data_IF_913099747539
#
_entry.id   IF_913099747539
#
_cell.length_a   1.000
_cell.length_b   1.000
_cell.length_c   1.000
_cell.angle_alpha   90.00
_cell.angle_beta   90.00
_cell.angle_gamma   90.00
#
_symmetry.space_group_name_H-M   'P 1'
#
loop_
_entity.id
_entity.type
_entity.pdbx_description
1 polymer ?
#
# COMPACT_ATOMS: atom_id res chain seq x y z
N UNK A 1 -8.87 -11.32 -12.24
CA UNK A 1 -8.18 -11.98 -13.27
C UNK A 1 -9.12 -12.29 -14.19
N UNK A 2 -10.06 -12.72 -14.13
CA UNK A 2 -11.10 -13.59 -15.31
C UNK A 2 -11.30 -12.89 -16.51
N UNK A 3 -11.87 -11.75 -15.99
CA UNK A 3 -12.11 -10.25 -16.93
C UNK A 3 -10.38 -10.16 -17.93
N UNK A 4 -9.46 -9.70 -17.20
CA UNK A 4 -8.41 -9.77 -18.05
C UNK A 4 -7.63 -11.17 -18.48
N UNK A 5 -7.61 -11.83 -18.30
CA UNK A 5 -7.58 -13.27 -19.06
C UNK A 5 -8.31 -13.05 -20.45
N UNK A 6 -9.42 -13.18 -20.29
CA UNK A 6 -10.69 -13.39 -21.30
C UNK A 6 -10.31 -12.15 -22.23
N UNK A 7 -10.09 -10.70 -21.90
CA UNK A 7 -9.36 -9.81 -22.55
C UNK A 7 -8.32 -9.73 -23.45
N UNK A 8 -6.75 -10.69 -22.56
CA UNK A 8 -5.57 -11.00 -23.64
C UNK A 8 -6.39 -12.12 -24.45
N UNK A 9 -6.73 -13.17 -23.95
CA UNK A 9 -7.23 -14.13 -25.55
C UNK A 9 -7.81 -13.44 -26.55
N UNK A 10 -9.20 -12.53 -26.43
CA UNK A 10 -9.81 -12.21 -27.17
C UNK A 10 -9.30 -11.15 -28.22
N UNK A 11 -8.06 -10.48 -27.51
CA UNK A 11 -7.37 -9.28 -27.98
C UNK A 11 -6.49 -9.65 -28.98
N UNK A 12 -5.22 -10.84 -28.63
CA UNK A 12 -4.52 -11.12 -29.01
C UNK A 12 -3.65 -12.32 -29.13
N UNK A 13 -4.50 -13.39 -28.40
CA UNK A 13 -4.19 -15.00 -28.71
C UNK A 13 -5.28 -15.20 -29.78
N UNK A 14 -6.56 -15.35 -29.70
CA UNK A 14 -7.15 -15.75 -30.75
C UNK A 14 -7.04 -14.91 -32.22
N UNK A 15 -6.45 -13.62 -32.30
CA UNK A 15 -6.41 -13.18 -33.57
C UNK A 15 -5.33 -13.60 -34.72
N UNK A 16 -4.27 -14.06 -33.46
CA UNK A 16 -2.82 -14.98 -33.61
C UNK A 16 -2.77 -16.57 -34.08
N UNK A 17 -3.24 -16.82 -33.01
CA UNK A 17 -2.57 -18.40 -33.00
C UNK A 17 -4.54 -19.33 -32.86
N UNK A 18 -5.61 -18.28 -32.59
CA UNK A 18 -6.69 -19.30 -32.40
C UNK A 18 -6.88 -20.18 -32.74
N UNK A 19 -6.93 -20.28 -34.54
CA UNK A 19 -7.84 -21.08 -35.41
C UNK A 19 -6.65 -21.80 -35.65
N UNK A 20 -5.39 -22.12 -34.82
CA UNK A 20 -4.50 -23.07 -35.16
C UNK A 20 -5.10 -24.37 -34.13
N UNK A 21 -5.21 -26.06 -34.61
CA UNK A 21 -5.18 -26.88 -33.79
C UNK A 21 -3.86 -26.71 -32.94
N UNK A 22 -4.22 -26.70 -31.89
CA UNK A 22 -2.62 -27.33 -30.92
C UNK A 22 -1.57 -27.81 -31.13
N UNK A 23 -2.04 -29.50 -32.09
CA UNK A 23 -1.05 -29.96 -31.94
C UNK A 23 -0.45 -29.57 -33.03
N UNK A 24 -0.55 -28.67 -33.87
CA UNK A 24 0.05 -27.81 -35.33
C UNK A 24 0.85 -26.87 -34.89
N UNK A 25 1.01 -26.01 -33.37
CA UNK A 25 1.30 -25.25 -32.73
C UNK A 25 3.60 -26.12 -32.32
N UNK A 26 4.15 -25.52 -33.05
CA UNK A 26 5.99 -25.63 -33.39
C UNK A 26 5.64 -24.97 -31.99
N UNK A 27 7.22 -25.20 -31.89
CA UNK A 27 8.57 -23.55 -31.38
C UNK A 27 8.96 -22.74 -32.51
N UNK A 28 8.93 -22.72 -33.62
CA UNK A 28 8.53 -22.04 -34.77
C UNK A 28 7.53 -21.20 -35.03
N UNK A 29 6.23 -22.05 -34.74
CA UNK A 29 5.32 -20.75 -34.50
C UNK A 29 4.90 -20.25 -33.35
N UNK A 30 5.49 -20.36 -32.13
CA UNK A 30 5.84 -19.51 -31.31
C UNK A 30 6.14 -18.27 -31.34
N UNK A 31 8.01 -18.63 -31.49
CA UNK A 31 8.44 -17.23 -31.94
C UNK A 31 8.28 -16.41 -32.93
N UNK A 32 7.20 -17.00 -34.29
CA UNK A 32 6.33 -15.90 -34.86
C UNK A 32 5.54 -15.00 -34.26
N UNK A 33 4.75 -16.22 -33.01
CA UNK A 33 3.36 -15.69 -32.17
C UNK A 33 4.42 -14.07 -31.52
N UNK A 34 5.41 -14.61 -31.47
CA UNK A 34 6.14 -13.70 -30.36
C UNK A 34 6.68 -12.02 -31.04
N UNK A 35 7.11 -12.66 -32.21
CA UNK A 35 7.17 -11.48 -32.91
C UNK A 35 5.86 -10.68 -33.49
N UNK A 36 5.15 -11.47 -33.92
CA UNK A 36 3.79 -10.42 -34.50
C UNK A 36 3.36 -9.80 -33.28
N UNK A 37 3.34 -10.58 -31.91
CA UNK A 37 2.78 -9.98 -30.79
C UNK A 37 3.46 -8.30 -30.79
N UNK A 38 5.01 -8.14 -30.70
CA UNK A 38 5.31 -7.06 -30.79
C UNK A 38 4.73 -5.73 -31.56
N UNK A 39 4.29 -6.15 -32.75
CA UNK A 39 3.94 -5.61 -33.79
C UNK A 39 1.93 -5.04 -33.55
N UNK A 40 1.66 -5.57 -32.82
CA UNK A 40 0.18 -5.93 -32.64
C UNK A 40 -0.10 -4.34 -32.09
N UNK A 41 -1.15 -4.15 -32.24
CA UNK A 41 -1.45 -2.61 -32.20
C UNK A 41 -2.39 -2.48 -30.32
N UNK A 42 -2.28 -1.98 -29.73
CA UNK A 42 -3.02 -1.90 -28.18
C UNK A 42 -4.30 -2.00 -28.06
N UNK A 43 -4.80 -3.06 -28.17
CA UNK A 43 -6.46 -2.58 -27.99
C UNK A 43 -7.12 -1.70 -26.62
N UNK A 44 -6.24 -1.22 -26.18
CA UNK A 44 -7.27 -0.05 -25.25
C UNK A 44 -6.62 0.96 -26.07
N UNK A 45 -6.02 1.48 -27.89
CA UNK A 45 -6.20 2.58 -28.74
C UNK A 45 -7.87 2.76 -28.73
N UNK A 46 -8.70 1.64 -28.89
CA UNK A 46 -10.07 1.91 -28.73
C UNK A 46 -11.01 2.48 -28.30
N UNK A 47 -10.35 2.62 -26.72
CA UNK A 47 -11.08 3.28 -25.91
C UNK A 47 -10.57 4.86 -25.01
N UNK A 48 -9.07 5.04 -25.17
CA UNK A 48 -8.37 6.15 -24.89
C UNK A 48 -7.24 6.63 -25.91
N UNK A 49 -6.71 7.40 -25.64
CA UNK A 49 -5.01 7.81 -26.35
C UNK A 49 -4.58 6.87 -25.63
N UNK A 50 -3.41 6.15 -26.64
CA UNK A 50 -2.40 5.08 -26.33
C UNK A 50 -1.00 5.99 -25.76
N UNK A 51 -0.25 5.74 -25.33
CA UNK A 51 1.48 6.53 -25.27
C UNK A 51 2.20 5.72 -26.25
N UNK A 52 1.94 4.68 -26.57
CA UNK A 52 2.40 3.50 -27.76
C UNK A 52 1.42 2.92 -28.70
N UNK A 53 1.61 2.89 -30.25
CA UNK A 53 1.13 2.71 -31.09
C UNK A 53 0.53 0.72 -30.52
N UNK A 54 1.94 0.13 -30.59
CA UNK A 54 2.28 -1.33 -29.77
C UNK A 54 2.23 -1.65 -28.46
N UNK A 55 1.90 -2.86 -28.26
CA UNK A 55 1.76 -3.44 -26.80
C UNK A 55 3.14 -3.51 -26.16
N UNK A 56 3.08 -3.01 -25.06
CA UNK A 56 4.37 -3.31 -24.54
C UNK A 56 5.04 -4.26 -23.82
N UNK A 57 6.52 -4.45 -24.14
CA UNK A 57 7.29 -5.51 -23.49
C UNK A 57 6.49 -6.59 -22.30
N UNK A 58 6.03 -5.79 -21.61
CA UNK A 58 5.44 -6.37 -20.08
C UNK A 58 3.99 -6.88 -20.44
N UNK A 59 3.65 -6.23 -21.50
CA UNK A 59 2.08 -6.45 -22.41
C UNK A 59 2.16 -8.20 -22.81
N UNK A 60 2.96 -8.50 -23.57
CA UNK A 60 3.80 -9.46 -24.18
C UNK A 60 4.06 -10.33 -23.32
N UNK A 61 5.03 -10.06 -22.68
CA UNK A 61 4.62 -11.15 -21.23
C UNK A 61 3.65 -11.66 -20.82
N UNK A 62 2.49 -10.98 -20.64
CA UNK A 62 1.64 -11.20 -19.49
C UNK A 62 0.41 -12.17 -20.95
N UNK A 63 0.76 -12.00 -21.81
CA UNK A 63 -0.23 -12.53 -23.20
C UNK A 63 0.62 -14.14 -23.39
N UNK A 64 1.96 -13.88 -23.19
CA UNK A 64 3.09 -15.06 -23.95
C UNK A 64 2.54 -16.25 -22.20
N UNK A 65 2.75 -15.90 -21.18
CA UNK A 65 2.51 -16.38 -19.79
C UNK A 65 1.11 -16.92 -19.91
N UNK A 66 0.08 -16.52 -20.40
CA UNK A 66 -1.18 -17.11 -20.45
C UNK A 66 -1.14 -18.41 -21.44
N UNK A 67 -0.82 -18.04 -22.68
CA UNK A 67 -0.91 -18.56 -24.05
C UNK A 67 -0.06 -20.11 -22.96
N UNK A 68 1.06 -19.98 -22.50
CA UNK A 68 1.81 -21.23 -21.94
C UNK A 68 1.47 -21.42 -20.74
N UNK A 69 0.46 -21.30 -20.26
CA UNK A 69 -0.11 -21.74 -18.86
C UNK A 69 -1.27 -22.63 -19.72
N UNK A 70 -2.30 -22.02 -20.37
CA UNK A 70 -3.07 -23.14 -21.48
C UNK A 70 -2.43 -24.27 -21.94
N UNK A 71 -1.58 -23.90 -22.78
CA UNK A 71 -0.44 -25.02 -23.54
C UNK A 71 0.05 -25.95 -22.13
N UNK A 72 0.63 -25.97 -20.99
CA UNK A 72 0.05 -26.29 -20.05
C UNK A 72 -0.75 -27.43 -19.80
N UNK A 73 -1.75 -26.99 -19.61
CA UNK A 73 -2.83 -27.34 -19.15
C UNK A 73 -3.41 -28.61 -20.23
N UNK A 74 -2.89 -27.95 -21.76
CA UNK A 74 -3.10 -29.42 -22.69
C UNK A 74 -2.47 -30.40 -22.42
N UNK A 75 -1.16 -30.46 -22.34
CA UNK A 75 -0.52 -30.88 -21.70
C UNK A 75 -0.64 -32.64 -20.98
N UNK A 76 -1.34 -31.49 -19.53
CA UNK A 76 -1.54 -32.36 -18.45
C UNK A 76 -3.19 -33.27 -18.75
N UNK A 77 -3.89 -32.65 -19.84
CA UNK A 77 -5.11 -33.82 -20.63
C UNK A 77 -4.77 -34.07 -21.46
N UNK A 78 -3.24 -34.50 -22.11
CA UNK A 78 -2.78 -35.38 -23.30
C UNK A 78 -3.28 -35.03 -24.42
N UNK A 79 -3.64 -33.41 -24.64
CA UNK A 79 -4.26 -33.13 -25.99
C UNK A 79 -2.57 -32.94 -26.83
N UNK A 80 -1.75 -32.49 -26.30
CA UNK A 80 -0.28 -32.48 -26.79
C UNK A 80 0.71 -33.12 -25.58
N UNK A 81 1.57 -33.58 -26.44
CA UNK A 81 2.85 -34.61 -26.10
C UNK A 81 3.87 -33.22 -25.07
N UNK A 82 3.88 -32.49 -25.30
CA UNK A 82 4.83 -31.51 -24.78
C UNK A 82 4.77 -29.98 -25.09
N UNK A 83 4.97 -29.04 -24.00
CA UNK A 83 4.51 -27.27 -24.47
C UNK A 83 5.22 -26.98 -24.70
N UNK A 84 5.60 -26.33 -26.37
CA UNK A 84 6.06 -25.45 -27.45
C UNK A 84 6.69 -24.03 -26.85
N UNK A 85 5.72 -23.52 -26.09
CA UNK A 85 6.19 -22.33 -25.06
C UNK A 85 7.47 -22.29 -23.92
N UNK A 86 7.48 -23.98 -23.51
CA UNK A 86 8.71 -23.98 -22.71
C UNK A 86 10.13 -23.69 -23.01
N UNK A 87 10.51 -24.20 -24.98
CA UNK A 87 11.23 -24.14 -25.43
C UNK A 87 11.44 -22.73 -26.14
N UNK A 88 10.79 -21.79 -26.30
CA UNK A 88 10.78 -20.29 -27.19
C UNK A 88 11.48 -19.28 -25.77
N UNK A 89 12.54 -18.53 -26.59
CA UNK A 89 12.83 -17.57 -26.04
C UNK A 89 12.13 -16.14 -26.48
N UNK A 90 11.48 -15.84 -24.91
CA UNK A 90 10.91 -14.53 -24.62
C UNK A 90 11.63 -13.44 -24.00
N UNK A 91 12.22 -12.22 -24.90
CA UNK A 91 13.44 -11.35 -23.89
C UNK A 91 11.98 -10.62 -22.85
N UNK A 92 12.80 -10.72 -21.20
CA UNK A 92 12.01 -10.15 -20.10
C UNK A 92 12.53 -8.79 -20.39
N UNK A 93 11.06 -8.17 -20.19
CA UNK A 93 10.51 -6.34 -20.36
C UNK A 93 11.88 -6.06 -19.57
N UNK A 94 12.02 -5.12 -19.92
CA UNK A 94 13.16 -4.62 -18.65
C UNK A 94 12.00 -3.80 -17.75
N UNK A 95 12.42 -4.16 -16.56
CA UNK A 95 11.80 -3.21 -15.13
C UNK A 95 11.91 -2.50 -15.19
N UNK A 96 11.51 -1.06 -15.55
CA UNK A 96 11.20 0.65 -15.26
C UNK A 96 11.47 0.49 -13.94
N UNK A 97 12.49 0.91 -13.14
CA UNK A 97 12.45 1.74 -11.76
C UNK A 97 11.05 2.48 -11.51
N UNK A 98 10.66 2.22 -10.76
CA UNK A 98 9.91 3.28 -10.25
C UNK A 98 10.20 4.76 -9.01
N UNK A 99 9.60 5.70 -9.52
CA UNK A 99 10.21 6.62 -8.66
C UNK A 99 9.21 6.09 -7.22
N UNK A 100 9.80 6.79 -6.26
CA UNK A 100 8.78 6.59 -4.87
C UNK A 100 9.57 8.00 -4.20
N UNK A 101 8.56 8.29 -3.64
CA UNK A 101 8.93 9.78 -3.05
C UNK A 101 9.68 9.07 -1.24
N UNK A 102 10.17 9.88 -0.85
CA UNK A 102 11.05 9.90 0.36
C UNK A 102 9.94 10.41 1.42
N UNK A 103 10.56 10.53 3.08
CA UNK A 103 9.56 11.12 3.99
C UNK A 103 9.13 12.25 3.67
N UNK A 104 10.29 13.08 3.40
CA UNK A 104 10.27 14.49 3.47
C UNK A 104 9.09 15.42 2.33
N UNK A 105 9.23 14.50 1.29
CA UNK A 105 7.84 14.85 -0.10
C UNK A 105 6.47 14.01 0.18
N UNK A 106 6.28 13.23 1.23
CA UNK A 106 5.60 12.84 2.22
C UNK A 106 5.02 13.46 3.02
N UNK A 107 5.38 13.89 3.91
CA UNK A 107 5.29 15.23 4.49
C UNK A 107 4.44 16.28 4.21
N UNK A 108 5.36 17.21 2.97
CA UNK A 108 4.94 18.25 2.11
C UNK A 108 3.57 18.13 1.28
N UNK A 109 3.40 16.66 1.00
CA UNK A 109 2.60 16.14 0.48
C UNK A 109 1.01 15.94 1.50
N UNK A 110 0.95 15.44 2.46
CA UNK A 110 0.02 15.61 3.64
C UNK A 110 0.19 17.12 4.10
N UNK A 111 0.76 18.03 4.41
CA UNK A 111 0.92 19.09 4.45
C UNK A 111 -0.08 20.19 3.34
N UNK A 112 -0.05 20.24 2.41
CA UNK A 112 -0.91 20.60 1.37
C UNK A 112 -1.80 19.93 0.87
N UNK A 113 -2.06 19.20 1.85
CA UNK A 113 -3.30 18.38 1.04
C UNK A 113 -4.48 18.72 1.85
N UNK A 114 -5.58 19.02 1.13
CA UNK A 114 -7.05 19.25 1.73
C UNK A 114 -8.36 18.50 1.43
N UNK A 115 -7.72 17.37 0.65
CA UNK A 115 -9.44 16.48 0.77
C UNK A 115 -9.36 15.28 1.66
N UNK A 116 -9.83 15.12 2.46
CA UNK A 116 -10.03 14.78 3.96
C UNK A 116 -9.89 13.14 3.57
N UNK A 117 -10.75 12.32 2.21
CA UNK A 117 -10.56 11.30 1.81
C UNK A 117 -9.27 10.53 1.00
N UNK A 118 -8.71 11.48 0.54
CA UNK A 118 -7.37 11.30 -0.11
C UNK A 118 -6.25 11.58 1.36
N UNK A 119 -6.24 12.16 2.28
CA UNK A 119 -5.11 12.77 3.36
C UNK A 119 -5.12 11.44 4.21
N UNK A 120 -6.59 11.11 4.58
CA UNK A 120 -6.40 9.46 5.21
C UNK A 120 -5.79 8.33 4.20
N UNK A 121 -6.60 8.43 2.72
CA UNK A 121 -5.59 7.29 2.49
C UNK A 121 -4.31 7.59 2.42
N UNK A 122 -3.49 8.59 2.07
CA UNK A 122 -2.14 8.61 2.27
C UNK A 122 -1.43 8.07 3.02
N UNK A 123 -1.87 8.60 3.83
CA UNK A 123 -1.55 8.03 5.63
C UNK A 123 -1.57 6.33 5.94
N UNK A 124 -2.62 5.88 5.34
CA UNK A 124 -2.76 4.68 5.55
C UNK A 124 -2.02 3.52 4.48
N UNK A 125 -1.87 4.53 3.22
CA UNK A 125 -1.09 3.55 2.13
C UNK A 125 0.59 3.77 2.79
N UNK A 126 1.50 5.07 3.32
CA UNK A 126 2.52 4.63 3.91
C UNK A 126 2.68 4.34 5.22
N UNK A 127 1.89 4.77 6.55
CA UNK A 127 2.40 4.29 7.80
C UNK A 127 1.40 3.06 7.53
N UNK A 128 0.89 2.52 7.06
CA UNK A 128 -0.21 0.67 7.35
C UNK A 128 0.44 0.09 6.24
N UNK A 129 1.21 0.74 4.91
CA UNK A 129 1.37 -0.43 3.91
C UNK A 129 0.09 -0.49 3.03
N UNK A 130 -1.08 -0.35 3.02
CA UNK A 130 -2.29 -0.60 2.58
C UNK A 130 -2.43 -0.24 1.04
N UNK A 131 -3.14 -1.21 0.60
CA UNK A 131 -3.66 -0.76 -1.13
C UNK A 131 -4.41 -0.29 -1.09
N UNK A 132 -5.19 0.73 -2.13
CA UNK A 132 -5.92 1.25 -2.19
C UNK A 132 -7.04 0.37 -2.52
N UNK A 133 -7.19 -0.52 -2.84
CA UNK A 133 -8.51 -1.66 -2.82
C UNK A 133 -8.55 -1.52 -1.72
N UNK A 134 -7.59 -2.32 -0.64
CA UNK A 134 -7.74 -2.59 0.47
C UNK A 134 -8.34 -1.47 1.70
N UNK A 135 -7.61 -0.14 1.41
CA UNK A 135 -8.45 1.36 2.34
C UNK A 135 -9.78 1.94 1.81
N UNK A 136 -10.17 1.53 0.39
CA UNK A 136 -11.09 1.76 0.17
C UNK A 136 -12.44 0.88 0.59
N UNK A 137 -11.88 -0.33 0.74
CA UNK A 137 -13.09 -1.42 1.25
C UNK A 137 -13.00 -1.47 2.73
N UNK A 138 -12.68 -1.16 3.49
CA UNK A 138 -12.24 -0.68 5.03
C UNK A 138 -13.57 -0.13 5.88
N UNK A 139 -13.94 -0.93 6.79
CA UNK A 139 -15.40 -0.57 7.38
C UNK A 139 -15.12 -0.33 8.84
N UNK A 140 -15.69 0.75 9.55
CA UNK A 140 -15.98 0.96 10.95
C UNK A 140 -16.04 -0.32 11.84
N UNK A 141 -16.37 -1.81 11.19
CA UNK A 141 -16.51 -2.55 11.85
C UNK A 141 -15.04 -3.41 12.10
N UNK A 142 -13.96 -3.10 11.61
CA UNK A 142 -12.53 -3.55 10.98
C UNK A 142 -11.50 -2.12 11.79
N UNK A 143 -12.28 -1.14 12.58
CA UNK A 143 -11.47 -0.34 13.16
C UNK A 143 -11.43 -0.72 14.55
N UNK A 144 -10.11 -0.54 15.19
CA UNK A 144 -9.99 -0.91 16.50
C UNK A 144 -9.26 0.44 17.15
N UNK A 145 -9.73 1.14 17.31
CA UNK A 145 -9.22 2.81 18.34
C UNK A 145 -9.82 3.56 19.35
N UNK A 146 -10.14 3.34 19.81
CA UNK A 146 -10.66 3.34 21.20
C UNK A 146 -9.53 4.17 21.93
N UNK A 147 -9.88 4.98 23.00
CA UNK A 147 -8.88 5.66 23.29
C UNK A 147 -7.60 5.13 24.75
N UNK A 148 -8.42 3.83 24.86
CA UNK A 148 -7.60 3.05 25.42
C UNK A 148 -6.75 2.57 25.00
N UNK A 149 -7.28 1.55 23.37
CA UNK A 149 -5.75 1.56 22.25
C UNK A 149 -5.26 2.29 22.34
N UNK A 150 -5.65 3.36 21.94
CA UNK A 150 -4.35 4.39 21.16
C UNK A 150 -3.18 4.62 22.44
N UNK A 151 -3.90 4.76 23.27
CA UNK A 151 -3.00 4.97 24.71
C UNK A 151 -1.72 3.78 24.53
N UNK A 152 -2.56 3.12 24.47
CA UNK A 152 -1.60 1.49 24.93
C UNK A 152 -0.72 1.32 23.64
N UNK A 153 -0.80 1.81 23.11
CA UNK A 153 0.06 1.74 21.64
C UNK A 153 -0.75 0.23 20.73
N UNK A 154 -1.95 -0.07 21.19
CA UNK A 154 -2.56 -1.15 20.69
C UNK A 154 -3.85 -0.65 19.28
N UNK A 155 -3.79 0.32 19.21
CA UNK A 155 -4.70 0.37 17.77
C UNK A 155 -4.32 -0.25 16.67
N UNK A 156 -5.61 -0.99 16.24
CA UNK A 156 -5.05 -2.32 14.92
C UNK A 156 -6.24 -1.75 13.64
N UNK A 157 -6.25 -2.74 12.59
CA UNK A 157 -6.91 -2.39 11.42
C UNK A 157 -6.69 -3.65 11.12
N UNK A 158 -8.33 -4.31 11.04
CA UNK A 158 -8.21 -5.89 10.17
C UNK A 158 -8.66 -5.26 8.59
N UNK A 159 -7.94 -6.04 7.91
CA UNK A 159 -8.08 -5.76 6.64
C UNK A 159 -8.02 -7.57 6.03
N UNK A 160 -9.86 -7.65 5.37
CA UNK A 160 -10.44 -8.42 5.32
C UNK A 160 -10.76 -8.62 3.89
N UNK A 161 -11.22 -7.51 3.39
CA UNK A 161 -11.71 -7.41 1.71
C UNK A 161 -11.28 -5.88 1.14
N UNK A 162 -11.63 -5.66 -0.03
CA UNK A 162 -11.12 -4.71 -1.00
C UNK A 162 -12.26 -5.04 -1.56
N UNK A 163 -12.53 -3.12 -1.73
CA UNK A 163 -12.89 -2.50 -2.72
C UNK A 163 -12.79 -2.64 -4.12
N UNK A 164 -13.33 -2.80 -4.86
CA UNK A 164 -13.05 -2.89 -6.48
C UNK A 164 -14.22 -2.69 -7.48
N UNK A 165 -14.30 -2.07 -8.68
CA UNK A 165 -14.93 -1.89 -9.71
C UNK A 165 -14.92 -3.72 -10.73
N UNK A 166 -15.85 -4.43 -10.88
CA UNK A 166 -15.74 -5.18 -11.92
C UNK A 166 -16.78 -5.20 -12.68
N UNK A 167 -16.51 -5.73 -14.14
CA UNK A 167 -17.65 -6.23 -15.12
C UNK A 167 -18.66 -7.23 -14.46
N UNK A 168 -19.92 -7.02 -15.13
CA UNK A 168 -21.15 -7.73 -14.39
C UNK A 168 -21.18 -8.87 -15.14
N UNK A 169 -20.49 -9.23 -16.33
CA UNK A 169 -20.20 -10.61 -16.87
C UNK A 169 -19.46 -11.43 -16.51
N UNK A 170 -18.56 -10.56 -15.76
CA UNK A 170 -17.41 -11.38 -14.74
C UNK A 170 -18.65 -12.41 -13.35
N UNK A 171 -19.15 -11.40 -12.82
CA UNK A 171 -19.84 -11.69 -11.58
C UNK A 171 -20.71 -13.11 -12.34
N UNK A 172 -21.55 -12.64 -13.29
CA UNK A 172 -22.43 -13.44 -13.69
C UNK A 172 -21.25 -15.09 -13.91
N UNK A 173 -20.15 -14.93 -14.78
CA UNK A 173 -19.68 -16.17 -14.65
C UNK A 173 -18.86 -16.73 -13.96
N UNK A 174 -18.99 -16.12 -12.96
CA UNK A 174 -18.12 -16.91 -11.41
C UNK A 174 -19.47 -16.62 -10.44
N UNK A 175 -20.55 -16.78 -10.75
CA UNK A 175 -21.58 -17.21 -9.91
C UNK A 175 -21.06 -16.16 -8.70
N UNK A 176 -20.74 -14.86 -9.03
CA UNK A 176 -20.26 -14.12 -7.55
C UNK A 176 -19.78 -14.80 -6.44
N UNK A 177 -18.57 -15.11 -6.67
CA UNK A 177 -17.47 -15.95 -6.07
C UNK A 177 -16.65 -14.80 -5.69
N UNK A 178 -16.56 -15.06 -4.10
CA UNK A 178 -15.60 -14.11 -3.38
C UNK A 178 -16.50 -12.55 -3.15
N UNK A 179 -17.29 -12.24 -3.45
CA UNK A 179 -18.25 -11.28 -3.33
C UNK A 179 -18.88 -11.10 -1.81
N UNK A 180 -18.66 -9.80 -1.61
CA UNK A 180 -19.35 -10.16 0.29
C UNK A 180 -20.63 -8.91 0.03
N UNK A 181 -20.52 -7.71 -0.80
CA UNK A 181 -21.70 -6.77 -1.22
C UNK A 181 -21.08 -6.41 -2.60
N UNK A 182 -22.32 -6.05 -2.98
CA UNK A 182 -22.68 -5.38 -4.85
C UNK A 182 -23.11 -4.15 -4.17
N UNK A 183 -22.65 -3.04 -4.71
CA UNK A 183 -23.72 -1.51 -4.67
C UNK A 183 -23.87 -1.50 -5.93
N UNK A 184 -25.62 -0.29 -5.53
CA UNK A 184 -26.48 -0.15 -6.28
C UNK A 184 -25.46 0.75 -7.46
N UNK A 185 -26.19 1.18 -8.84
CA UNK A 185 -25.63 2.07 -9.60
C UNK A 185 -26.24 3.37 -8.98
N UNK A 186 -25.22 4.32 -8.52
CA UNK A 186 -25.69 5.60 -7.69
C UNK A 186 -26.62 6.80 -8.99
N UNK A 187 -26.33 6.40 -9.79
CA UNK A 187 -27.39 7.65 -11.14
C UNK A 187 -28.40 6.42 -11.55
N UNK A 188 -28.53 5.27 -11.19
CA UNK A 188 -29.87 4.59 -11.93
C UNK A 188 -29.69 3.75 -13.35
N UNK A 189 -28.62 4.00 -13.82
CA UNK A 189 -28.30 3.98 -15.19
C UNK A 189 -27.75 2.64 -14.99
N UNK A 190 -27.51 1.40 -15.35
CA UNK A 190 -27.03 0.29 -15.64
C UNK A 190 -25.82 0.54 -16.41
N UNK A 191 -24.92 -0.14 -15.70
CA UNK A 191 -23.35 0.42 -16.64
C UNK A 191 -22.84 -1.18 -16.53
N UNK A 192 -21.99 -1.66 -17.82
CA UNK A 192 -21.41 -2.85 -17.78
C UNK A 192 -20.35 -3.04 -16.54
N UNK A 193 -19.88 -2.14 -15.69
CA UNK A 193 -19.71 -2.50 -13.97
C UNK A 193 -19.90 -2.06 -13.47
N UNK A 194 -19.57 -2.76 -11.94
CA UNK A 194 -20.75 -2.44 -10.83
C UNK A 194 -19.23 -2.53 -9.71
N UNK A 195 -19.40 -1.81 -8.50
CA UNK A 195 -18.49 -1.66 -7.37
C UNK A 195 -18.82 -2.95 -6.69
N UNK A 196 -18.06 -3.15 -6.33
CA UNK A 196 -18.16 -4.45 -4.96
C UNK A 196 -16.98 -4.16 -3.98
N UNK A 197 -17.64 -5.09 -2.49
CA UNK A 197 -16.12 -5.64 -1.67
C UNK A 197 -16.36 -6.73 -2.04
N UNK A 198 -15.01 -7.58 -1.83
CA UNK A 198 -14.90 -8.29 -2.37
C UNK A 198 -13.26 -9.39 -1.33
N UNK A 199 -13.46 -10.61 -1.73
CA UNK A 199 -12.37 -11.08 -0.97
C UNK A 199 -10.96 -10.57 -1.61
N UNK A 200 -9.45 -10.16 -0.95
CA UNK A 200 -8.56 -9.78 -1.41
C UNK A 200 -7.91 -10.84 -1.75
N UNK A 201 -7.05 -10.95 -3.09
CA UNK A 201 -6.84 -11.52 -3.99
C UNK A 201 -5.89 -12.87 -3.50
N UNK A 202 -5.39 -12.87 -2.66
CA UNK A 202 -4.67 -13.72 -1.97
C UNK A 202 -4.81 -14.19 -0.27
N UNK A 203 -4.57 -14.88 0.17
CA UNK A 203 -4.75 -15.06 1.64
C UNK A 203 -3.89 -14.12 2.37
N UNK A 204 -3.21 -14.05 1.89
CA UNK A 204 -1.87 -13.02 3.07
C UNK A 204 -2.12 -12.02 2.98
N UNK A 205 -3.31 -11.28 2.29
CA UNK A 205 -3.49 -10.00 2.34
C UNK A 205 -4.55 -9.45 3.65
N UNK A 206 -5.13 -11.27 3.98
CA UNK A 206 -6.32 -10.82 5.12
C UNK A 206 -5.23 -11.08 6.21
N UNK A 207 -4.58 -10.41 7.10
CA UNK A 207 -4.22 -9.84 7.71
C UNK A 207 -4.77 -8.41 9.23
N UNK A 208 -4.46 -8.86 10.31
CA UNK A 208 -4.41 -7.49 11.17
C UNK A 208 -2.84 -6.60 11.23
N UNK A 209 -3.46 -5.01 10.94
CA UNK A 209 -2.03 -4.00 11.10
C UNK A 209 -2.51 -3.08 11.94
N UNK A 210 -0.97 -3.03 12.67
CA UNK A 210 -0.98 -2.27 13.91
C UNK A 210 -0.82 -0.89 13.26
N UNK A 211 -1.44 0.15 13.95
CA UNK A 211 -1.37 1.62 13.58
C UNK A 211 -0.87 3.00 14.42
N UNK A 212 -0.17 3.39 13.66
CA UNK A 212 1.04 4.59 14.92
C UNK A 212 -0.82 5.34 15.37
N UNK A 213 -0.35 6.09 16.70
CA UNK A 213 -1.10 6.73 17.13
C UNK A 213 -1.88 7.98 16.53
N UNK A 214 -0.94 8.57 15.61
CA UNK A 214 -1.02 9.61 14.75
C UNK A 214 -2.39 9.33 13.84
N UNK A 215 -2.47 8.52 13.21
CA UNK A 215 -3.14 7.41 12.20
C UNK A 215 -4.45 7.07 13.09
N UNK A 216 -4.55 6.75 14.13
CA UNK A 216 -6.07 5.97 14.94
C UNK A 216 -6.42 7.59 15.10
N UNK A 217 -6.04 8.78 15.52
CA UNK A 217 -6.58 10.15 16.08
C UNK A 217 -7.17 11.13 14.46
N UNK A 218 -6.58 10.70 13.61
CA UNK A 218 -7.01 10.64 12.43
C UNK A 218 -8.23 9.97 11.61
N UNK A 219 -8.10 8.89 12.03
CA UNK A 219 -9.39 8.43 11.78
C UNK A 219 -10.70 8.17 12.75
N UNK A 220 -10.39 8.64 14.24
CA UNK A 220 -11.23 9.50 15.28
C UNK A 220 -11.94 10.16 14.41
N UNK A 221 -10.85 10.93 14.07
CA UNK A 221 -11.61 12.76 13.22
C UNK A 221 -12.47 12.50 12.01
N UNK A 222 -11.97 11.88 11.26
CA UNK A 222 -12.20 10.92 10.26
C UNK A 222 -14.06 10.63 10.54
N UNK A 223 -14.11 10.15 11.69
CA UNK A 223 -15.33 9.06 12.08
C UNK A 223 -16.25 10.05 12.52
N UNK A 224 -15.90 11.36 13.47
CA UNK A 224 -16.75 12.36 13.82
C UNK A 224 -17.30 13.15 12.81
N UNK A 225 -16.28 13.83 11.99
CA UNK A 225 -16.86 14.53 10.61
C UNK A 225 -18.10 13.55 10.01
N UNK A 226 -17.59 12.41 9.81
CA UNK A 226 -18.74 11.49 9.73
C UNK A 226 -20.29 11.00 9.76
N UNK A 227 -19.95 10.72 11.17
CA UNK A 227 -21.24 10.92 12.15
C UNK A 227 -21.85 12.42 11.53
N UNK A 228 -21.11 13.35 11.94
CA UNK A 228 -21.92 14.67 11.89
C UNK A 228 -22.91 14.85 10.33
N UNK A 229 -21.96 14.37 9.17
CA UNK A 229 -22.49 14.22 7.78
C UNK A 229 -23.90 13.70 7.83
N UNK A 230 -23.96 12.26 8.86
CA UNK A 230 -24.70 11.08 8.77
C UNK A 230 -26.15 12.10 9.39
N UNK A 231 -25.81 12.78 10.75
CA UNK A 231 -27.18 13.40 11.42
C UNK A 231 -27.46 14.62 10.17
N UNK A 232 -26.76 15.07 9.82
CA UNK A 232 -27.08 16.84 8.69
C UNK A 232 -27.51 15.97 7.61
N UNK A 233 -27.24 14.79 6.92
CA UNK A 233 -27.97 14.25 5.60
C UNK A 233 -29.79 13.35 5.88
N UNK A 234 -29.19 13.08 7.26
CA UNK A 234 -30.43 12.33 7.84
C UNK A 234 -31.13 10.95 6.62
N UNK A 235 -31.73 10.65 6.00
CA UNK A 235 -32.23 10.20 5.50
C UNK A 235 -31.83 10.19 3.83
N UNK A 236 -31.46 11.10 3.07
CA UNK A 236 -30.12 11.02 2.26
C UNK A 236 -28.59 10.52 2.35
N UNK A 237 -28.89 10.17 3.96
CA UNK A 237 -27.55 9.03 3.69
C UNK A 237 -27.19 7.69 3.74
N UNK A 238 -26.72 6.85 2.85
CA UNK A 238 -26.66 5.85 2.68
C UNK A 238 -25.65 4.73 3.90
N UNK A 239 -25.52 4.72 4.70
CA UNK A 239 -24.93 3.76 5.36
C UNK A 239 -23.96 2.48 4.82
N UNK A 240 -23.50 2.56 4.60
CA UNK A 240 -22.62 0.96 3.85
C UNK A 240 -21.26 1.03 5.23
N UNK A 241 -21.22 1.44 5.97
CA UNK A 241 -20.20 1.42 7.63
C UNK A 241 -19.04 1.78 6.77
N UNK A 242 -18.54 1.86 5.53
CA UNK A 242 -16.93 2.88 4.72
C UNK A 242 -16.74 3.82 5.54
N UNK A 243 -15.39 3.11 5.87
CA UNK A 243 -14.07 4.61 6.41
C UNK A 243 -13.99 5.66 5.44
N UNK A 244 -13.78 5.68 3.81
CA UNK A 244 -13.68 6.09 2.71
C UNK A 244 -14.73 5.92 2.02
N UNK A 245 -15.97 6.98 2.15
CA UNK A 245 -16.92 7.76 2.02
C UNK A 245 -17.41 8.30 1.36
N UNK A 246 -18.12 9.00 0.33
CA UNK A 246 -18.55 10.23 -0.16
C UNK A 246 -19.67 10.93 1.18
N UNK A 247 -19.95 12.61 1.09
CA UNK A 247 -20.57 12.61 1.92
C UNK A 247 -22.31 12.11 1.96
N UNK A 248 -22.87 11.32 0.93
CA UNK A 248 -24.08 10.79 1.40
C UNK A 248 -23.68 9.40 1.61
N UNK A 249 -22.95 9.15 1.84
CA UNK A 249 -22.46 7.84 2.41
C UNK A 249 -21.80 6.63 1.26
N UNK A 250 -21.79 7.19 -0.15
CA UNK A 250 -21.35 6.42 -1.10
C UNK A 250 -20.09 5.94 -1.05
N UNK A 251 -20.07 4.80 -1.91
CA UNK A 251 -18.62 4.30 -1.56
C UNK A 251 -17.27 5.20 -2.87
N UNK A 252 -16.35 5.71 -1.96
CA UNK A 252 -15.41 6.20 -3.12
C UNK A 252 -14.61 5.31 -3.93
N UNK A 253 -14.48 5.73 -5.20
CA UNK A 253 -13.56 4.91 -5.80
C UNK A 253 -12.28 5.08 -6.14
N UNK A 254 -11.66 4.68 -6.41
CA UNK A 254 -9.86 4.21 -6.76
C UNK A 254 -9.79 5.70 -7.71
N UNK A 255 -10.57 5.60 -8.72
CA UNK A 255 -10.47 6.70 -9.79
C UNK A 255 -10.95 8.60 -8.68
N UNK A 256 -11.63 8.55 -8.28
CA UNK A 256 -11.34 9.45 -7.01
C UNK A 256 -10.59 9.88 -6.70
N UNK A 257 -9.46 9.05 -5.92
CA UNK A 257 -8.48 9.17 -5.07
C UNK A 257 -7.54 9.81 -6.08
N UNK A 258 -7.26 9.02 -7.04
CA UNK A 258 -6.06 9.16 -7.87
C UNK A 258 -6.67 10.53 -8.84
N UNK A 259 -7.65 11.43 -9.31
CA UNK A 259 -7.61 11.92 -9.95
C UNK A 259 -7.18 13.54 -8.31
N UNK A 260 -7.80 13.22 -7.20
CA UNK A 260 -7.61 14.23 -6.23
C UNK A 260 -5.84 14.09 -6.10
N UNK A 261 -5.12 12.77 -6.22
CA UNK A 261 -3.85 12.95 -5.82
C UNK A 261 -3.17 13.20 -7.03
N UNK A 262 -3.61 13.10 -7.87
CA UNK A 262 -2.69 13.90 -9.59
C UNK A 262 -2.80 15.44 -9.35
N UNK A 263 -4.41 16.00 -8.71
CA UNK A 263 -4.39 17.10 -8.39
C UNK A 263 -3.41 17.87 -7.18
N UNK A 264 -3.24 16.95 -6.21
CA UNK A 264 -2.13 17.65 -4.98
C UNK A 264 -1.00 17.39 -5.72
N UNK A 265 -0.70 16.54 -6.19
CA UNK A 265 0.71 16.83 -7.25
C UNK A 265 1.40 18.21 -7.61
N UNK A 266 0.35 18.20 -8.52
CA UNK A 266 0.40 19.58 -9.31
C UNK A 266 0.30 20.91 -8.35
N UNK A 267 -0.35 21.02 -7.85
CA UNK A 267 -0.19 21.61 -6.66
C UNK A 267 0.32 21.96 -5.85
N UNK A 268 1.09 20.71 -5.27
CA UNK A 268 2.27 21.22 -4.21
C UNK A 268 3.74 21.00 -5.63
N UNK A 269 3.64 20.82 -6.39
CA UNK A 269 4.32 20.39 -7.22
C UNK A 269 6.03 19.45 -6.78
N UNK A 270 5.11 18.23 -6.70
CA UNK A 270 5.79 17.02 -6.04
C UNK A 270 6.06 16.30 -7.75
N UNK A 271 7.00 15.38 -7.11
CA UNK A 271 7.21 14.38 -8.10
C UNK A 271 6.25 14.00 -8.88
N UNK A 272 6.25 13.39 -10.59
CA UNK A 272 5.17 12.44 -10.72
C UNK A 272 5.16 10.64 -10.20
N UNK A 273 4.66 10.73 -9.52
CA UNK A 273 4.31 9.15 -8.77
C UNK A 273 2.81 8.90 -9.00
N UNK A 274 2.97 7.33 -8.97
CA UNK A 274 1.46 6.44 -8.80
C UNK A 274 0.86 6.62 -7.35
N UNK A 275 -0.44 6.43 -7.21
CA UNK A 275 -0.34 6.26 -6.01
C UNK A 275 -0.24 5.10 -4.67
N UNK A 276 -0.28 4.05 -6.00
CA UNK A 276 0.39 2.45 -5.45
C UNK A 276 1.78 3.02 -5.03
N UNK A 277 2.41 3.79 -5.75
CA UNK A 277 4.32 3.87 -5.12
C UNK A 277 4.17 4.52 -3.98
N UNK A 278 3.21 4.89 -3.14
CA UNK A 278 3.07 5.36 -1.48
C UNK A 278 3.43 4.24 -0.86
N UNK A 279 2.84 3.07 -0.83
CA UNK A 279 3.07 1.66 -0.59
C UNK A 279 4.66 0.83 -0.94
N UNK A 280 5.27 2.00 -1.97
CA UNK A 280 6.63 1.05 -2.05
C UNK A 280 7.53 1.64 -1.34
N UNK A 281 7.03 3.56 -1.17
CA UNK A 281 7.79 4.34 -0.30
C UNK A 281 7.75 3.74 1.16
N UNK A 282 6.45 3.34 1.34
CA UNK A 282 6.44 2.72 2.81
C UNK A 282 7.33 1.33 3.92
N UNK A 283 7.37 0.36 2.14
CA UNK A 283 8.11 -0.48 2.41
C UNK A 283 10.17 -0.30 2.58
N UNK A 284 10.07 0.46 1.94
CA UNK A 284 11.61 1.20 1.77
C UNK A 284 11.82 1.46 3.08
N UNK A 285 10.62 2.71 3.41
CA UNK A 285 11.10 3.52 4.34
C UNK A 285 11.36 2.68 6.26
N UNK A 286 9.68 1.79 6.07
CA UNK A 286 10.00 0.40 6.83
C UNK A 286 11.31 -0.15 7.24
N UNK A 287 12.32 -1.02 5.79
CA UNK A 287 12.68 -1.52 5.80
C UNK A 287 14.15 -1.21 6.30
N UNK A 288 14.30 0.61 5.92
CA UNK A 288 15.71 1.28 6.87
C UNK A 288 15.21 1.08 8.27
N UNK A 289 13.88 1.41 8.59
CA UNK A 289 13.99 1.48 10.01
C UNK A 289 13.78 0.17 11.11
N UNK A 290 13.61 -1.30 10.42
CA UNK A 290 14.03 -2.40 10.52
C UNK A 290 15.25 -2.85 9.96
N UNK A 291 16.53 -2.00 10.12
CA UNK A 291 17.69 -1.97 9.68
C UNK A 291 17.94 -3.72 8.37
N UNK A 292 17.24 -3.50 7.55
CA UNK A 292 17.19 -4.83 6.64
C UNK A 292 16.31 -5.61 6.27
N UNK A 293 15.90 -6.00 7.81
CA UNK A 293 15.32 -7.46 8.01
C UNK A 293 13.93 -7.17 7.19
N UNK A 294 14.31 -8.07 6.36
CA UNK A 294 13.28 -8.33 4.91
C UNK A 294 11.85 -9.20 5.57
N UNK A 295 12.40 -10.25 6.62
CA UNK A 295 11.16 -11.32 6.96
C UNK A 295 9.99 -9.86 7.95
N UNK A 296 10.56 -9.51 8.88
CA UNK A 296 9.67 -8.63 9.83
C UNK A 296 9.10 -7.46 8.79
N UNK A 297 9.54 -6.71 7.89
CA UNK A 297 9.35 -5.55 6.52
C UNK A 297 8.21 -6.50 6.05
N UNK A 298 7.93 -7.91 5.11
CA UNK A 298 7.74 -8.79 4.61
C UNK A 298 6.07 -8.83 5.97
N UNK A 299 5.99 -8.93 7.04
CA UNK A 299 4.68 -9.65 7.80
C UNK A 299 3.95 -8.12 8.31
N UNK A 300 4.89 -7.06 7.99
CA UNK A 300 3.86 -5.39 8.21
C UNK A 300 3.29 -5.31 7.00
N UNK A 301 3.79 -5.51 5.72
CA UNK A 301 3.46 -4.95 4.60
C UNK A 301 2.63 -5.85 4.05
N UNK A 302 2.08 -6.95 4.43
CA UNK A 302 2.01 -7.72 4.18
C UNK A 302 1.66 -8.04 2.56
N UNK A 303 3.52 -7.88 2.09
CA UNK A 303 4.01 -8.45 0.80
C UNK A 303 4.21 -10.20 0.97
N UNK A 304 3.40 -10.70 -0.34
CA UNK A 304 3.38 -12.06 -0.80
C UNK A 304 4.62 -12.69 -0.89
N UNK A 305 5.53 -11.48 -1.82
CA UNK A 305 6.55 -11.78 -2.46
C UNK A 305 7.69 -11.43 -2.04
N UNK A 306 8.91 -11.69 -1.26
CA UNK A 306 10.06 -11.07 -0.74
C UNK A 306 10.96 -10.49 -1.79
N UNK A 307 10.94 -11.07 -3.18
CA UNK A 307 11.36 -10.12 -4.48
C UNK A 307 11.17 -9.29 -4.65
N UNK A 308 10.00 -8.30 -4.34
CA UNK A 308 9.82 -7.21 -4.37
C UNK A 308 10.29 -6.12 -3.63
N UNK A 309 10.54 -6.57 -1.99
CA UNK A 309 10.94 -6.47 -0.73
C UNK A 309 12.83 -6.11 -1.36
N UNK A 310 13.53 -6.98 -2.06
CA UNK A 310 14.71 -7.29 -2.59
C UNK A 310 15.32 -6.65 -3.37
N UNK A 311 14.13 -6.49 -4.35
CA UNK A 311 14.35 -5.06 -5.52
C UNK A 311 14.51 -3.63 -5.21
N UNK A 312 13.42 -3.42 -4.29
CA UNK A 312 13.92 -2.15 -3.59
C UNK A 312 15.10 -1.56 -2.68
N UNK A 313 15.66 -2.83 -2.01
CA UNK A 313 16.44 -2.92 -1.11
C UNK A 313 18.06 -2.73 -1.80
N UNK A 314 17.85 -3.74 -2.98
CA UNK A 314 19.17 -3.35 -3.79
C UNK A 314 19.87 -2.07 -3.91
N UNK A 315 18.69 -0.88 -3.59
CA UNK A 315 19.24 0.47 -4.46
C UNK A 315 19.49 1.33 -2.48
N UNK A 316 19.15 0.63 -1.38
CA UNK A 316 19.81 0.85 -0.03
C UNK A 316 21.19 0.41 0.23
N UNK A 317 21.68 -0.23 -0.47
CA UNK A 317 23.22 -0.97 -0.20
C UNK A 317 24.00 -0.90 -0.09
N UNK A 318 24.58 1.06 -1.35
CA UNK A 318 25.46 1.14 -1.23
C UNK A 318 26.14 2.50 0.32
N UNK A 319 24.81 2.85 0.66
CA UNK A 319 25.56 4.05 2.22
C UNK A 319 25.56 2.70 2.99
N UNK A 320 24.90 1.44 3.18
CA UNK A 320 24.79 0.36 3.91
C UNK A 320 25.80 -0.38 4.36
N UNK A 321 26.44 -0.43 2.94
CA UNK A 321 27.78 -1.37 2.92
C UNK A 321 29.22 -0.55 3.29
N UNK A 322 28.59 0.81 3.52
CA UNK A 322 30.05 1.93 3.49
C UNK A 322 29.90 1.33 5.39
N UNK A 323 28.55 1.74 6.11
CA UNK A 323 28.43 1.19 7.46
C UNK A 323 28.64 0.13 7.76
N UNK A 324 28.56 -1.15 7.19
CA UNK A 324 28.49 -2.52 7.29
C UNK A 324 30.20 -2.87 7.47
N UNK A 325 30.97 -2.05 6.57
CA UNK A 325 32.46 -2.27 6.80
C UNK A 325 32.93 -2.07 7.76
N UNK A 326 32.32 -0.33 8.26
CA UNK A 326 32.92 0.10 9.24
C UNK A 326 32.60 -0.98 10.95
N UNK A 327 31.52 -0.83 10.55
CA UNK A 327 30.95 -1.89 12.18
C UNK A 327 31.97 -3.22 11.94
N UNK A 328 32.10 -3.51 10.55
CA UNK A 328 33.16 -4.97 10.97
C UNK A 328 34.20 -4.52 11.73
N UNK A 329 34.96 -3.51 10.94
CA UNK A 329 36.32 -2.95 11.53
C UNK A 329 36.21 -3.05 12.89
N UNK A 330 35.13 -2.18 13.34
CA UNK A 330 34.76 -1.99 14.83
C UNK A 330 34.84 -3.55 15.83
N UNK A 331 34.05 -4.30 15.10
CA UNK A 331 33.59 -5.35 15.52
C UNK A 331 34.70 -7.09 15.60
N UNK A 332 35.80 -6.35 14.29
CA UNK A 332 36.38 -7.72 14.70
C UNK A 332 37.86 -7.07 14.29
N UNK A 333 38.48 -5.78 14.33
CA UNK A 333 39.93 -5.51 13.99
C UNK A 333 40.06 -4.19 15.02
N UNK A 334 39.32 -3.50 15.48
CA UNK A 334 39.95 -3.07 17.02
C UNK A 334 39.71 -4.08 18.01
N UNK A 335 40.84 -3.62 18.44
CA UNK A 335 40.78 -5.14 19.82
C UNK A 335 39.75 -4.72 20.83
N UNK A 336 38.93 -5.45 21.06
CA UNK A 336 38.54 -5.76 22.51
C UNK A 336 39.35 -5.46 24.00
N UNK A 337 39.33 -4.15 24.43
CA UNK A 337 40.11 -3.75 25.13
C UNK A 337 38.84 -4.48 26.18
N UNK A 338 39.42 -5.19 27.21
CA UNK A 338 38.65 -6.39 28.05
C UNK A 338 37.40 -5.37 28.74
N UNK A 339 36.56 -5.55 29.15
CA UNK A 339 35.55 -4.65 30.30
C UNK A 339 36.37 -5.24 31.48
N UNK A 340 36.72 -3.99 32.18
CA UNK A 340 36.56 -4.37 33.63
C UNK A 340 34.90 -4.09 34.15
N UNK A 341 34.60 -4.56 34.43
CA UNK A 341 33.11 -4.43 35.51
C UNK A 341 32.94 -3.15 35.78
N UNK A 342 32.23 -2.67 35.35
CA UNK A 342 31.55 -1.23 35.57
C UNK A 342 30.15 -1.37 36.16
N UNK A 343 29.48 -0.76 37.00
CA UNK A 343 28.28 -1.16 37.23
C UNK A 343 27.51 -0.34 36.46
N UNK A 344 26.27 -1.08 36.00
CA UNK A 344 25.11 -0.37 35.34
C UNK A 344 24.10 0.15 36.16
N UNK A 345 24.57 1.51 35.87
CA UNK A 345 23.70 2.83 36.45
C UNK A 345 23.83 3.36 35.12
N UNK A 346 22.35 3.65 34.50
CA UNK A 346 22.33 4.49 33.52
C UNK A 346 22.89 6.05 33.20
N UNK A 347 23.96 5.69 32.66
CA UNK A 347 24.29 7.29 32.53
C UNK A 347 23.71 8.02 32.00
N UNK A 348 23.35 8.99 32.81
CA UNK A 348 22.37 10.91 33.01
C UNK A 348 22.90 10.76 30.80
N UNK A 349 22.00 11.81 29.94
CA UNK A 349 22.32 12.03 29.33
C UNK A 349 23.49 13.48 28.72
N UNK A 350 24.39 12.84 27.80
CA UNK A 350 25.31 14.26 28.02
C UNK A 350 24.64 15.87 27.81
N UNK A 351 24.34 16.27 28.82
CA UNK A 351 23.57 17.77 29.07
C UNK A 351 24.17 18.70 28.27
N UNK A 352 25.51 18.49 27.94
CA UNK A 352 25.95 19.61 26.98
C UNK A 352 26.19 19.62 25.56
N UNK A 353 25.89 17.66 25.22
CA UNK A 353 25.76 17.96 23.62
C UNK A 353 24.08 18.35 23.32
N UNK A 354 23.63 17.99 24.56
CA UNK A 354 22.12 18.41 24.14
C UNK A 354 21.88 19.69 24.10
N UNK A 355 22.79 20.71 25.24
CA UNK A 355 22.49 22.11 25.11
C UNK A 355 23.15 22.68 23.70
N UNK A 356 24.22 22.09 23.11
CA UNK A 356 24.67 22.44 22.00
C UNK A 356 23.77 22.22 21.08
N UNK A 357 22.82 21.06 20.74
CA UNK A 357 22.40 21.19 19.61
C UNK A 357 20.68 22.67 19.86
N UNK A 358 20.58 22.30 21.02
CA UNK A 358 19.28 23.52 20.68
C UNK A 358 19.82 24.60 20.96
N UNK A 359 21.31 24.98 21.16
CA UNK A 359 21.56 26.80 20.58
C UNK A 359 21.46 26.66 19.27
N UNK A 360 21.64 25.35 18.44
CA UNK A 360 21.63 25.23 17.14
C UNK A 360 20.66 26.05 16.35
N UNK A 361 18.99 25.32 17.32
CA UNK A 361 17.82 25.52 16.34
C UNK A 361 17.31 26.45 17.54
N UNK A 362 16.76 27.78 17.66
CA UNK A 362 16.36 28.31 18.54
C UNK A 362 14.89 27.79 18.76
N UNK A 363 14.04 27.64 17.83
CA UNK A 363 12.60 27.36 17.65
C UNK A 363 12.24 25.93 18.70
N UNK A 364 13.14 25.07 18.61
CA UNK A 364 13.29 24.05 19.71
C UNK A 364 13.64 24.30 20.67
N UNK A 365 13.99 25.01 21.17
CA UNK A 365 14.07 25.42 22.89
C UNK A 365 12.46 26.18 23.17
N UNK A 366 12.42 27.04 22.25
CA UNK A 366 10.76 27.34 22.95
C UNK A 366 9.93 26.04 22.82
N UNK A 367 9.52 25.43 22.24
CA UNK A 367 9.27 24.21 21.89
C UNK A 367 9.26 23.53 23.59
N UNK A 368 10.78 22.99 24.22
CA UNK A 368 11.00 22.50 25.03
C UNK A 368 10.41 23.30 26.51
N UNK A 369 10.83 24.28 25.92
CA UNK A 369 10.07 25.44 27.25
C UNK A 369 8.97 25.50 27.38
N UNK A 370 7.99 25.58 27.11
CA UNK A 370 6.60 25.04 26.83
C UNK A 370 5.49 23.69 27.45
N UNK A 371 6.92 22.88 26.92
CA UNK A 371 6.46 21.50 27.20
C UNK A 371 6.56 21.27 28.49
N UNK A 372 7.87 21.32 28.99
CA UNK A 372 8.37 21.89 30.75
C UNK A 372 7.60 22.52 31.44
N UNK A 373 6.95 23.90 30.98
CA UNK A 373 6.26 24.45 31.97
C UNK A 373 5.00 23.97 32.24
N UNK A 374 4.39 23.03 31.03
CA UNK A 374 3.18 22.26 30.87
C UNK A 374 3.53 21.21 32.04
N UNK A 375 4.43 20.15 31.96
CA UNK A 375 4.71 19.28 33.34
C UNK A 375 4.50 19.99 34.41
N UNK A 376 5.30 21.08 34.67
CA UNK A 376 5.57 21.82 35.82
C UNK A 376 4.08 22.11 36.32
N UNK A 377 3.29 22.73 35.64
CA UNK A 377 1.51 23.23 36.49
C UNK A 377 1.29 21.40 36.32
N UNK A 378 1.39 20.34 35.91
CA UNK A 378 0.44 19.28 36.11
C UNK A 378 0.96 18.30 37.54
N UNK A 379 2.16 19.01 38.35
CA UNK A 379 2.97 18.08 39.60
C UNK A 379 2.81 19.09 40.68
N UNK A 380 2.35 19.77 40.27
CA UNK A 380 1.74 21.29 41.63
C UNK A 380 0.57 20.94 41.92
N UNK A 381 -0.39 20.51 41.05
CA UNK A 381 -1.58 19.76 41.57
C UNK A 381 -1.86 18.26 41.98
N UNK A 382 -0.65 17.73 41.93
CA UNK A 382 -0.47 16.47 42.37
C UNK A 382 -0.56 16.56 44.19
N UNK A 383 0.39 17.41 44.57
CA UNK A 383 0.94 17.13 45.97
C UNK A 383 0.02 18.20 46.43
N UNK A 384 -1.73 18.71 46.51
CA UNK A 384 -1.87 20.12 47.03
C UNK A 384 -3.39 18.44 47.34
N UNK A 385 -3.46 17.53 47.33
CA UNK A 385 -4.61 16.49 47.45
C UNK A 385 -4.74 15.52 49.13
N UNK A 386 -3.86 15.13 49.42
CA UNK A 386 -4.00 14.39 50.35
C UNK A 386 -2.98 15.09 51.76
N UNK A 387 -4.19 15.72 52.56
CA UNK A 387 -4.23 16.64 53.54
C UNK A 387 -5.32 17.02 54.00
N UNK A 388 -6.05 16.13 54.99
CA UNK A 388 -7.21 16.38 55.89
C UNK A 388 -8.33 14.94 56.04
N UNK A 389 -8.15 13.78 56.55
CA UNK A 389 -9.37 13.09 56.90
C UNK A 389 -9.14 12.18 58.06
N UNK A 390 -8.58 13.51 59.21
CA UNK A 390 -8.85 12.38 61.00
C UNK A 390 -9.58 13.12 61.98
N UNK A 391 -10.95 11.93 62.32
CA UNK A 391 -11.20 12.62 63.56
C UNK A 391 -12.31 13.66 63.70
N UNK A 392 -13.65 12.58 63.62
CA UNK A 392 -14.66 12.88 64.92
C UNK A 392 -15.99 12.23 64.72
N UNK A 393 -15.97 11.20 65.53
CA UNK A 393 -17.53 10.79 65.97
C UNK A 393 -18.26 9.85 64.98
#
# INVERSE_FOLDING_TARGET
>A
MYDSSTGIIRNYINPLIGDLPMQSVTVKTVDIFIHDLHRTRSAAEKYHAVKQDYISDSQVEKVFKLARCAFNQAVRWNVIPQNPFNQANLCKAKCREREIWDAETIRKALDTCRDANLYVCMNLSFACSLRIGEILGLTWNNVHISEPEIKDDDAWLYIMQELARVKRSALAALNNKNIYHIFPAWTGKTTSTVLVLKKPKTDSSIRRVWIPKTVAYVLQELRKNQLHQIELAGCDYTDYNLVIAFPNGHPCEEKRINQAFTKLKAEAKLPDVVFHSLRHSSATYKLKLNHGDLKATQGDTGHAEIDMLTKVYAHILDSDRKITAQRFEEAFYQPQNSPEQKDNSPSSPDIAALITQIQQYPELGKILSDVLAKQASTDENTENGNGNLSDSE
#
